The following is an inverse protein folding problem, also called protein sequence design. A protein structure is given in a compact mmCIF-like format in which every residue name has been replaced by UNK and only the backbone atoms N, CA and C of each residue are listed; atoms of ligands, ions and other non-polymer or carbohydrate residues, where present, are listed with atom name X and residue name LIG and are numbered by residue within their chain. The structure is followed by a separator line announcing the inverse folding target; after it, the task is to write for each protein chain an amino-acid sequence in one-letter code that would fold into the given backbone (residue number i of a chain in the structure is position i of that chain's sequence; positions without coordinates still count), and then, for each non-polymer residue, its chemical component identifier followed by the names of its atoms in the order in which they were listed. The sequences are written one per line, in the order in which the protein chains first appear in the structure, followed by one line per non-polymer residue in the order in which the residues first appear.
data_IF_204992447113
#
_entry.id   IF_204992447113
#
_cell.length_a   1.000
_cell.length_b   1.000
_cell.length_c   1.000
_cell.angle_alpha   90.00
_cell.angle_beta   90.00
_cell.angle_gamma   90.00
#
_symmetry.space_group_name_H-M   'P 1'
#
loop_
_entity.id
_entity.type
_entity.pdbx_description
1 polymer ?
#
# COMPACT_ATOMS: atom_id res chain seq x y z
N UNK A 1 -1.30 -2.71 30.49
CA UNK A 1 -2.61 -2.64 29.54
C UNK A 1 -2.81 -1.11 28.49
N UNK A 2 -2.23 0.43 29.13
CA UNK A 2 -2.41 1.34 28.97
C UNK A 2 -1.46 1.96 27.74
N UNK A 3 -0.47 1.28 28.59
CA UNK A 3 0.60 2.11 27.20
C UNK A 3 0.93 0.92 25.51
N UNK A 4 0.01 -0.40 25.99
CA UNK A 4 -0.04 -1.07 24.69
C UNK A 4 -0.92 -0.37 23.81
N UNK A 5 -2.48 -0.02 23.77
CA UNK A 5 -3.08 0.53 24.01
C UNK A 5 -2.75 1.95 23.37
N UNK A 6 -2.27 2.79 23.42
CA UNK A 6 -1.54 3.92 23.34
C UNK A 6 -0.94 3.71 22.23
N UNK A 7 0.41 2.44 21.90
CA UNK A 7 0.99 2.62 20.88
C UNK A 7 0.04 1.91 19.90
N UNK A 8 -0.61 1.08 19.67
CA UNK A 8 -2.03 1.02 18.79
C UNK A 8 -2.50 2.17 17.65
N UNK A 9 -2.98 2.71 18.92
CA UNK A 9 -3.43 3.89 18.59
C UNK A 9 -3.21 4.61 17.53
N UNK A 10 -1.49 4.74 18.29
CA UNK A 10 -0.19 6.15 17.14
C UNK A 10 -0.04 5.05 16.17
N UNK A 11 0.03 3.86 16.18
CA UNK A 11 0.22 3.11 14.83
C UNK A 11 -0.71 3.95 13.32
N UNK A 12 -2.17 3.18 14.22
CA UNK A 12 -3.06 3.75 13.69
C UNK A 12 -3.25 4.90 13.10
N UNK A 13 -2.92 6.14 13.82
CA UNK A 13 -2.79 7.72 13.58
C UNK A 13 -1.60 7.46 12.31
N UNK A 14 -0.71 7.32 12.45
CA UNK A 14 0.72 7.44 11.69
C UNK A 14 -0.10 6.42 9.79
N UNK A 15 -0.26 5.44 10.01
CA UNK A 15 -0.94 5.00 8.61
C UNK A 15 -2.04 5.95 8.59
N UNK A 16 -3.04 5.83 8.55
CA UNK A 16 -3.68 7.08 8.10
C UNK A 16 -3.41 8.24 7.60
N UNK A 17 -2.41 8.85 8.61
CA UNK A 17 -1.61 10.05 7.48
C UNK A 17 -0.85 9.57 6.83
N UNK A 18 0.14 9.00 6.67
CA UNK A 18 0.70 7.87 4.98
C UNK A 18 -0.49 7.96 4.01
N UNK A 19 -1.22 6.81 4.27
CA UNK A 19 -2.25 6.87 3.58
C UNK A 19 -2.77 8.52 3.10
N UNK A 20 -3.32 9.46 3.73
CA UNK A 20 -3.60 10.78 3.41
C UNK A 20 -2.59 11.26 2.55
N UNK A 21 -1.18 11.18 2.80
CA UNK A 21 -0.11 11.89 2.16
C UNK A 21 -0.41 11.42 0.70
N UNK A 22 -0.16 10.17 0.69
CA UNK A 22 -0.21 9.49 -0.75
C UNK A 22 -1.20 9.85 -2.00
N UNK A 23 -2.72 9.81 -1.34
CA UNK A 23 -3.28 10.80 -1.75
C UNK A 23 -3.56 12.11 -2.15
N UNK A 24 -3.05 12.86 -1.21
CA UNK A 24 -2.53 14.79 -1.49
C UNK A 24 -1.74 14.45 -2.42
N UNK A 25 -0.55 13.73 -2.40
CA UNK A 25 0.63 13.67 -3.54
C UNK A 25 0.00 13.36 -4.70
N UNK A 26 -1.10 12.53 -5.14
CA UNK A 26 -1.28 11.91 -6.12
C UNK A 26 -2.44 13.29 -6.72
N UNK A 27 -3.37 13.82 -6.07
CA UNK A 27 -4.18 14.69 -6.15
C UNK A 27 -3.34 16.07 -6.59
N UNK A 28 -2.14 16.72 -6.25
CA UNK A 28 -1.37 17.68 -6.20
C UNK A 28 -0.74 17.12 -7.72
N UNK A 29 -0.64 15.94 -8.16
CA UNK A 29 0.11 15.42 -9.45
C UNK A 29 -0.94 16.20 -10.65
N UNK A 30 -2.53 15.62 -10.57
CA UNK A 30 -3.43 15.94 -11.15
C UNK A 30 -3.85 17.57 -11.10
N UNK A 31 -3.74 18.54 -9.92
CA UNK A 31 -4.04 19.14 -9.99
C UNK A 31 -3.12 20.20 -10.89
N UNK A 32 -1.67 19.95 -10.91
CA UNK A 32 -0.67 20.61 -11.72
C UNK A 32 -0.76 19.74 -13.05
N UNK A 33 -1.67 18.95 -13.61
CA UNK A 33 -1.61 19.05 -15.21
C UNK A 33 -0.88 17.56 -15.66
N UNK A 34 -0.66 16.45 -14.66
CA UNK A 34 0.72 15.36 -14.83
C UNK A 34 -0.03 14.34 -14.90
N UNK A 35 0.41 13.38 -15.31
CA UNK A 35 -0.30 12.07 -15.09
C UNK A 35 0.28 11.56 -13.50
N UNK A 36 -0.59 10.98 -12.98
CA UNK A 36 0.34 10.75 -11.11
C UNK A 36 1.14 9.25 -11.41
N UNK A 37 2.42 9.24 -10.51
CA UNK A 37 2.98 8.81 -10.85
C UNK A 37 3.62 8.17 -8.89
N UNK A 38 3.26 7.23 -8.57
CA UNK A 38 3.69 6.47 -7.00
C UNK A 38 5.40 5.93 -7.31
N UNK A 39 5.72 5.85 -6.50
CA UNK A 39 7.67 5.08 -6.33
C UNK A 39 7.24 4.18 -5.05
N UNK A 40 7.68 2.82 -5.68
CA UNK A 40 7.36 2.02 -4.58
C UNK A 40 8.60 0.70 -4.94
N UNK A 41 9.27 0.55 -3.53
CA UNK A 41 10.53 -0.05 -3.26
C UNK A 41 10.13 -1.36 -3.92
N UNK A 42 11.52 -1.71 -4.48
CA UNK A 42 11.62 -2.89 -5.25
C UNK A 42 11.64 -3.67 -4.32
N UNK A 43 10.74 -5.35 -4.46
CA UNK A 43 10.62 -5.95 -3.97
C UNK A 43 11.81 -7.90 -4.17
N UNK A 44 12.14 -7.20 -5.49
CA UNK A 44 13.11 -8.00 -6.43
C UNK A 44 14.52 -8.28 -5.17
N UNK A 45 14.77 -9.82 -5.71
CA UNK A 45 15.68 -10.32 -5.15
C UNK A 45 17.10 -9.51 -4.90
N UNK A 46 17.37 -8.90 -6.18
CA UNK A 46 18.47 -7.76 -6.29
C UNK A 46 18.48 -6.71 -5.55
N UNK A 47 17.25 -6.23 -4.80
CA UNK A 47 17.01 -5.31 -3.98
C UNK A 47 17.22 -5.51 -2.68
N UNK A 48 17.41 -6.85 -2.24
CA UNK A 48 17.80 -7.31 -0.69
C UNK A 48 19.23 -7.28 -0.17
N UNK A 49 19.43 -6.61 1.38
CA UNK A 49 20.42 -5.79 1.48
C UNK A 49 20.24 -6.80 2.61
N UNK A 50 21.76 -6.99 3.53
CA UNK A 50 21.75 -7.28 5.03
C UNK A 50 22.20 -5.77 6.00
N UNK A 51 21.26 -5.61 6.57
CA UNK A 51 21.18 -4.73 7.46
C UNK A 51 22.61 -5.29 8.55
N UNK A 52 23.71 -4.64 8.87
CA UNK A 52 24.58 -5.27 9.85
C UNK A 52 23.93 -4.58 11.50
N UNK A 53 23.14 -3.54 11.75
CA UNK A 53 22.66 -3.04 12.83
C UNK A 53 21.25 -3.87 12.99
N UNK A 54 20.26 -3.92 11.98
CA UNK A 54 18.98 -4.90 12.74
C UNK A 54 19.63 -6.55 12.60
N UNK A 55 20.83 -6.99 11.75
CA UNK A 55 21.22 -8.02 11.46
C UNK A 55 20.21 -8.66 11.09
N UNK A 56 19.18 -8.14 9.92
CA UNK A 56 18.49 -9.26 8.93
C UNK A 56 18.42 -8.10 7.35
N UNK A 57 17.91 -9.24 6.60
CA UNK A 57 17.88 -9.08 5.45
C UNK A 57 16.60 -7.89 5.30
N UNK A 58 16.75 -6.47 4.69
CA UNK A 58 15.88 -5.23 4.25
C UNK A 58 15.83 -5.23 3.26
N UNK A 59 14.67 -4.23 2.34
CA UNK A 59 14.36 -3.74 1.02
C UNK A 59 15.32 -2.61 0.85
N UNK A 60 16.79 -2.77 0.36
CA UNK A 60 17.75 -1.78 -0.62
C UNK A 60 16.66 -1.00 -1.08
N UNK A 61 17.65 0.19 -1.50
CA UNK A 61 17.27 1.45 -2.00
C UNK A 61 16.25 1.75 -3.67
N UNK A 62 16.87 0.68 -3.91
CA UNK A 62 16.22 0.55 -5.66
C UNK A 62 14.73 0.79 -5.41
N UNK A 63 13.79 1.15 -6.56
CA UNK A 63 12.39 2.00 -6.35
C UNK A 63 12.07 1.69 -7.48
N UNK A 64 10.89 0.86 -8.04
CA UNK A 64 9.94 0.95 -8.99
C UNK A 64 9.17 1.91 -9.31
N UNK A 65 8.41 2.23 -10.31
CA UNK A 65 7.79 3.35 -10.98
C UNK A 65 6.21 3.16 -11.60
N UNK A 66 5.23 3.35 -10.71
CA UNK A 66 4.19 2.82 -11.42
C UNK A 66 3.59 4.16 -11.85
N UNK A 67 3.33 4.39 -13.32
CA UNK A 67 2.87 5.65 -14.05
C UNK A 67 1.52 5.61 -14.68
N UNK A 68 0.79 6.54 -13.84
CA UNK A 68 -1.03 6.68 -14.51
C UNK A 68 -0.99 6.13 -16.78
N UNK A 69 0.29 7.28 -16.98
CA UNK A 69 0.68 7.41 -18.64
C UNK A 69 0.44 6.04 -19.43
N UNK A 70 1.29 5.19 -18.21
CA UNK A 70 1.70 3.90 -19.07
C UNK A 70 0.31 2.92 -18.84
N UNK A 71 0.15 2.88 -19.79
CA UNK A 71 -1.49 1.59 -20.15
C UNK A 71 -0.81 0.27 -19.41
N UNK A 72 0.15 -0.29 -19.98
CA UNK A 72 0.35 -1.66 -18.96
C UNK A 72 0.56 -1.21 -17.06
N UNK A 73 0.96 0.03 -16.65
CA UNK A 73 0.84 0.18 -15.46
C UNK A 73 -0.42 0.62 -15.13
N UNK A 74 -1.62 1.54 -15.95
CA UNK A 74 -2.54 2.08 -15.13
C UNK A 74 -3.15 0.94 -14.18
N UNK A 75 -3.55 0.05 -14.87
CA UNK A 75 -4.35 -0.98 -13.69
C UNK A 75 -3.70 -1.07 -12.72
N UNK A 76 -2.24 -1.59 -12.25
CA UNK A 76 -1.85 -1.72 -11.64
C UNK A 76 -1.53 -0.24 -10.21
N UNK A 77 -1.50 0.99 -11.05
CA UNK A 77 -1.72 1.79 -10.14
C UNK A 77 -3.21 2.19 -9.47
N UNK A 78 -4.29 2.02 -10.27
CA UNK A 78 -5.17 2.09 -9.92
C UNK A 78 -5.83 0.71 -8.97
N UNK A 79 -5.31 -0.27 -8.72
CA UNK A 79 -5.64 -1.72 -7.66
C UNK A 79 -4.90 -1.06 -6.93
N UNK A 80 -3.61 0.01 -6.70
CA UNK A 80 -2.80 0.56 -5.62
C UNK A 80 -3.25 1.45 -4.33
N UNK A 81 -3.71 2.37 -5.31
CA UNK A 81 -5.28 3.69 -5.16
C UNK A 81 -6.27 3.11 -4.24
N UNK A 82 -6.72 1.75 -4.63
CA UNK A 82 -8.06 1.34 -4.69
C UNK A 82 -7.71 0.55 -3.33
N UNK A 83 -7.03 -0.27 -2.99
CA UNK A 83 -6.45 -1.05 -1.79
C UNK A 83 -6.29 0.41 -0.91
N UNK A 84 -5.54 1.20 -0.99
CA UNK A 84 -5.01 2.60 0.19
C UNK A 84 -6.34 3.31 0.76
N UNK A 85 -7.49 3.22 0.00
CA UNK A 85 -8.64 3.72 0.31
C UNK A 85 -9.33 2.78 0.94
N UNK A 86 -9.48 1.36 0.59
CA UNK A 86 -10.22 0.13 1.10
C UNK A 86 -9.46 -0.11 2.63
N UNK A 87 -7.74 0.21 2.68
CA UNK A 87 -7.21 0.02 4.56
C UNK A 87 -7.73 1.12 4.99
N UNK A 88 -7.97 2.45 4.38
CA UNK A 88 -8.79 3.26 5.31
C UNK A 88 -9.55 3.35 5.96
N UNK A 89 -11.12 2.81 4.81
CA UNK A 89 -12.52 2.63 5.57
C UNK A 89 -12.08 1.03 6.29
N UNK A 90 -11.67 0.19 6.19
CA UNK A 90 -11.37 -0.83 7.15
C UNK A 90 -10.42 0.16 8.73
N UNK A 91 -9.59 0.78 8.47
CA UNK A 91 -9.37 1.67 9.88
C UNK A 91 -10.48 2.31 10.48
N UNK A 92 -10.68 3.18 9.66
CA UNK A 92 -11.78 3.73 10.18
C UNK A 92 -13.30 3.63 10.94
N UNK A 93 -13.41 2.36 9.97
CA UNK A 93 -14.76 1.60 10.60
C UNK A 93 -14.85 0.43 11.49
N UNK A 94 -13.29 0.56 12.01
CA UNK A 94 -12.44 -0.70 13.03
C UNK A 94 -13.00 -2.22 12.80
N UNK A 95 -12.59 -2.02 11.05
CA UNK A 95 -13.14 -3.94 10.54
C UNK A 95 -11.88 -4.27 10.42
N UNK A 96 -12.06 -5.77 10.25
CA UNK A 96 -11.26 -6.57 9.56
C UNK A 96 -11.22 -6.69 8.47
N UNK A 97 -10.30 -7.48 7.45
CA UNK A 97 -10.94 -8.17 6.07
C UNK A 97 -9.60 -8.98 5.66
N UNK A 98 -10.24 -10.30 4.96
CA UNK A 98 -9.30 -11.28 4.67
C UNK A 98 -8.75 -11.05 3.56
N UNK A 99 -7.49 -11.66 3.20
CA UNK A 99 -6.47 -11.44 1.66
C UNK A 99 -8.11 -11.74 0.37
N UNK A 100 -9.14 -12.86 0.88
CA UNK A 100 -10.08 -13.26 0.20
C UNK A 100 -10.89 -12.31 -0.48
N UNK A 101 -11.59 -11.62 0.86
CA UNK A 101 -12.34 -10.42 1.46
C UNK A 101 -11.71 -9.03 0.21
N UNK A 102 -10.43 -8.79 0.53
CA UNK A 102 -9.76 -7.68 -0.38
C UNK A 102 -9.84 -7.81 -1.89
N UNK A 103 -9.84 -9.43 -2.52
CA UNK A 103 -9.99 -9.90 -3.39
C UNK A 103 -11.21 -9.66 -4.32
N UNK A 104 -12.54 -10.18 -3.51
CA UNK A 104 -13.60 -9.85 -4.09
C UNK A 104 -14.71 -8.61 -3.91
N UNK A 105 -13.98 -8.12 -3.08
CA UNK A 105 -14.59 -6.67 -2.25
C UNK A 105 -13.92 -5.52 -3.51
N UNK A 106 -12.61 -6.20 -4.34
CA UNK A 106 -12.60 -4.98 -5.08
C UNK A 106 -13.59 -5.01 -6.14
N UNK A 107 -14.30 -5.72 -6.56
CA UNK A 107 -15.24 -6.04 -7.79
C UNK A 107 -15.94 -5.33 -8.09
N UNK A 108 -16.89 -4.33 -6.39
CA UNK A 108 -18.26 -3.87 -6.55
C UNK A 108 -17.55 -2.22 -6.58
N UNK A 109 -16.14 -2.22 -7.01
CA UNK A 109 -15.62 -0.99 -7.23
C UNK A 109 -15.00 -0.97 -8.64
N UNK A 110 -15.45 -1.51 -9.09
CA UNK A 110 -14.71 -2.04 -10.66
C UNK A 110 -13.27 -2.35 -10.59
N UNK A 111 -13.00 -2.29 -10.13
CA UNK A 111 -11.44 -2.98 -9.79
C UNK A 111 -11.03 -4.76 -9.41
N UNK A 112 -10.81 -4.48 -10.74
CA UNK A 112 -10.49 -6.26 -11.41
C UNK A 112 -9.32 -6.93 -10.74
N UNK A 113 -9.34 -8.11 -10.63
CA UNK A 113 -8.08 -8.98 -10.14
C UNK A 113 -8.44 -10.22 -10.82
N UNK A 114 -7.07 -10.56 -11.60
CA UNK A 114 -7.15 -11.80 -12.41
C UNK A 114 -6.66 -13.15 -11.51
N UNK A 115 -6.52 -12.75 -10.69
CA UNK A 115 -6.20 -13.84 -9.49
C UNK A 115 -6.24 -13.35 -7.77
N UNK A 116 -6.56 -13.95 -7.35
CA UNK A 116 -5.75 -14.03 -6.03
C UNK A 116 -4.25 -13.61 -5.70
N UNK A 117 -3.46 -13.75 -6.54
CA UNK A 117 -1.71 -13.92 -6.56
C UNK A 117 -1.94 -12.63 -7.11
N UNK A 118 -2.16 -11.94 -8.02
CA UNK A 118 -2.41 -10.60 -7.88
C UNK A 118 -3.13 -9.68 -6.96
N UNK A 119 -4.16 -9.65 -6.83
CA UNK A 119 -4.51 -8.76 -5.23
C UNK A 119 -3.21 -9.08 -4.10
N UNK A 120 -2.51 -9.89 -3.58
CA UNK A 120 -1.42 -10.97 -2.60
C UNK A 120 -0.47 -9.78 -3.40
N UNK A 121 -0.23 -9.49 -4.20
CA UNK A 121 0.94 -8.79 -5.09
C UNK A 121 1.11 -6.98 -4.93
N UNK A 122 -0.21 -6.43 -5.23
CA UNK A 122 -0.84 -5.57 -4.56
C UNK A 122 -0.70 -4.83 -3.41
N UNK A 123 -1.69 -5.72 -2.50
CA UNK A 123 -1.10 -5.73 -0.76
C UNK A 123 0.46 -5.61 -0.23
N UNK A 124 1.05 -6.52 -1.13
CA UNK A 124 2.64 -6.31 -0.17
C UNK A 124 3.10 -5.02 -0.77
N UNK A 125 3.07 -5.06 -2.19
CA UNK A 125 3.42 -3.61 -2.98
C UNK A 125 3.13 -2.18 -1.72
N UNK A 126 1.95 -2.41 -1.17
CA UNK A 126 1.53 -1.23 0.16
C UNK A 126 2.04 -1.60 1.48
N UNK A 127 2.87 -2.61 1.52
CA UNK A 127 3.31 -3.33 2.86
C UNK A 127 4.96 -2.59 2.59
N UNK A 128 5.39 -2.78 1.17
CA UNK A 128 6.53 -1.77 1.05
C UNK A 128 6.54 -0.20 0.67
N UNK A 129 5.84 0.15 0.33
CA UNK A 129 5.49 1.60 0.50
C UNK A 129 5.11 2.28 1.45
N UNK A 130 3.91 2.07 2.44
CA UNK A 130 4.04 2.11 3.79
C UNK A 130 5.15 1.80 5.01
N UNK A 131 6.30 0.91 4.86
CA UNK A 131 6.90 0.13 5.93
C UNK A 131 6.21 -0.53 7.00
N UNK A 132 5.22 -0.90 6.62
CA UNK A 132 4.07 -1.62 7.03
C UNK A 132 3.13 -2.71 7.06
N UNK A 133 3.28 -3.79 7.85
CA UNK A 133 3.04 -5.37 7.80
C UNK A 133 1.47 -5.20 7.32
N UNK A 134 0.89 -6.18 6.68
CA UNK A 134 -0.66 -5.73 6.31
C UNK A 134 -1.63 -6.32 7.52
N UNK A 135 -1.51 -6.41 8.66
CA UNK A 135 -1.58 -6.87 9.90
C UNK A 135 -2.16 -5.75 10.42
N UNK A 136 -1.16 -4.99 10.50
CA UNK A 136 -1.67 -3.16 10.62
C UNK A 136 -2.33 -2.66 9.90
N UNK A 137 -2.98 -3.27 8.80
CA UNK A 137 -4.30 -2.64 8.18
C UNK A 137 -5.32 -3.24 7.97
N UNK A 138 -5.48 -4.02 8.99
CA UNK A 138 -6.42 -4.78 9.17
C UNK A 138 -7.10 -5.78 8.17
N UNK A 139 -5.75 -6.00 7.23
CA UNK A 139 -6.25 -7.23 6.35
C UNK A 139 -5.16 -8.80 6.81
#
# INVERSE_FOLDING_TARGET
MRLLARKVELKRRQILAEIKSLGLNICEQIDGGRFPLIEIPSRSSANIVYDETLRQYVLGPKRIKRYSKNIRHVKKFSQLVWLAYFIRQLMLSNKSSTLRDVYYSAEAYGIFFKSQQESNEIIADMEALLDTAREEFHI
#
